data_IF_218627430406
#
_entry.id   IF_218627430406
#
_cell.length_a   1.000
_cell.length_b   1.000
_cell.length_c   1.000
_cell.angle_alpha   90.00
_cell.angle_beta   90.00
_cell.angle_gamma   90.00
#
_symmetry.space_group_name_H-M   'P 1'
#
loop_
_entity.id
_entity.type
_entity.pdbx_description
1 polymer ?
#
# COMPACT_ATOMS: atom_id res chain seq x y z
N UNK A 1 -24.27 -1.83 -40.87
CA UNK A 1 -23.73 -0.80 -40.23
C UNK A 1 -23.06 -1.10 -39.16
N UNK A 2 -21.83 -1.48 -38.94
CA UNK A 2 -21.05 -1.97 -38.12
C UNK A 2 -20.87 -1.26 -36.90
N UNK A 3 -21.16 -1.47 -35.93
CA UNK A 3 -20.73 -0.17 -34.55
C UNK A 3 -19.48 -1.26 -33.61
N UNK A 4 -18.09 -0.68 -33.91
CA UNK A 4 -17.32 -1.35 -33.25
C UNK A 4 -17.72 -0.65 -32.36
N UNK A 5 -17.72 -0.75 -31.22
CA UNK A 5 -17.67 0.15 -30.00
C UNK A 5 -16.55 -0.86 -28.94
N UNK A 6 -15.46 0.37 -28.64
CA UNK A 6 -14.10 0.41 -27.75
C UNK A 6 -14.74 -0.05 -26.56
N UNK A 7 -15.12 -1.40 -26.63
CA UNK A 7 -15.49 -2.13 -25.43
C UNK A 7 -14.14 -2.15 -24.56
N UNK A 8 -12.47 -2.65 -25.35
CA UNK A 8 -11.54 -3.42 -25.05
C UNK A 8 -10.60 -2.43 -24.05
N UNK A 9 -11.14 -1.31 -24.29
CA UNK A 9 -10.23 -0.39 -23.07
C UNK A 9 -10.82 0.52 -22.15
N UNK A 10 -12.45 0.35 -22.10
CA UNK A 10 -13.15 0.99 -20.70
C UNK A 10 -12.49 0.03 -19.39
N UNK A 11 -12.90 -0.99 -19.46
CA UNK A 11 -12.08 -2.48 -18.59
C UNK A 11 -10.77 -2.05 -17.80
N UNK A 12 -10.21 -1.92 -18.77
CA UNK A 12 -8.59 -1.55 -18.12
C UNK A 12 -8.30 -0.16 -17.28
N UNK A 13 -9.36 0.54 -17.55
CA UNK A 13 -9.22 1.86 -16.75
C UNK A 13 -10.10 2.03 -15.94
N UNK A 14 -11.23 1.28 -15.33
CA UNK A 14 -11.75 1.91 -14.20
C UNK A 14 -11.43 1.01 -12.74
N UNK A 15 -10.24 -0.26 -12.82
CA UNK A 15 -9.53 -0.87 -11.66
C UNK A 15 -8.14 -0.24 -11.90
N UNK A 16 -7.84 0.77 -12.41
CA UNK A 16 -6.44 1.56 -12.53
C UNK A 16 -6.51 2.47 -11.44
N UNK A 17 -5.39 2.77 -10.52
CA UNK A 17 -4.99 3.14 -9.55
C UNK A 17 -3.65 3.86 -9.75
N UNK A 18 -3.04 3.95 -10.91
CA UNK A 18 -1.65 4.52 -10.74
C UNK A 18 -1.50 4.71 -12.54
N UNK A 19 -1.26 5.80 -12.78
CA UNK A 19 -0.75 5.87 -14.62
C UNK A 19 0.64 5.85 -14.97
N UNK A 20 1.10 5.39 -13.87
CA UNK A 20 2.61 5.21 -14.17
C UNK A 20 3.28 3.91 -13.68
N UNK A 21 4.11 3.23 -14.20
CA UNK A 21 4.77 2.06 -13.73
C UNK A 21 5.34 2.45 -12.71
N UNK A 22 6.26 1.15 -11.93
CA UNK A 22 6.83 1.21 -10.44
C UNK A 22 8.18 2.07 -10.49
N UNK A 23 8.80 1.30 -11.81
CA UNK A 23 10.02 2.55 -11.61
C UNK A 23 9.74 3.84 -11.29
N UNK A 24 9.06 4.47 -12.63
CA UNK A 24 8.40 6.30 -12.22
C UNK A 24 8.00 6.12 -10.77
N UNK A 25 7.21 5.29 -9.92
CA UNK A 25 6.40 5.62 -8.16
C UNK A 25 7.80 5.40 -8.15
N UNK A 26 8.83 4.80 -8.02
CA UNK A 26 9.98 4.69 -7.15
C UNK A 26 10.83 5.96 -7.42
N UNK A 27 11.05 6.24 -8.61
CA UNK A 27 11.77 7.95 -8.68
C UNK A 27 10.62 9.26 -8.27
N UNK A 28 9.66 9.06 -8.38
CA UNK A 28 8.95 10.32 -8.26
C UNK A 28 9.36 10.39 -6.15
N UNK A 29 9.52 9.15 -5.98
CA UNK A 29 9.79 8.87 -4.08
C UNK A 29 8.48 8.26 -3.24
N UNK A 30 7.99 7.39 -4.28
CA UNK A 30 7.16 6.28 -3.55
C UNK A 30 7.83 5.64 -2.49
N UNK A 31 7.59 5.32 -1.17
CA UNK A 31 8.77 4.29 -0.27
C UNK A 31 7.63 3.13 0.68
N UNK A 32 5.64 3.31 0.50
CA UNK A 32 5.07 2.60 0.70
C UNK A 32 4.86 1.98 -0.79
N UNK A 33 4.87 0.75 -1.07
CA UNK A 33 3.99 0.39 -2.10
C UNK A 33 3.19 -0.75 -1.46
N UNK A 34 1.79 -0.64 -2.10
CA UNK A 34 0.57 -1.26 -2.25
C UNK A 34 -0.17 -2.22 -3.05
N UNK A 35 -0.10 -3.46 -3.15
CA UNK A 35 -0.47 -4.33 -4.01
C UNK A 35 -1.76 -5.10 -3.07
N UNK A 36 -2.72 -5.46 -4.54
CA UNK A 36 -3.74 -6.61 -3.51
C UNK A 36 -3.18 -7.91 -4.36
N UNK A 37 -2.90 -8.98 -4.22
CA UNK A 37 -2.64 -10.51 -4.59
C UNK A 37 -3.85 -11.19 -4.81
N UNK A 38 -3.92 -12.03 -6.11
CA UNK A 38 -4.77 -12.72 -6.70
C UNK A 38 -4.14 -14.34 -7.15
N UNK A 39 -4.37 -15.64 -6.94
CA UNK A 39 -3.50 -16.48 -7.62
C UNK A 39 -4.42 -16.61 -8.77
N UNK A 40 -3.39 -16.34 -10.43
CA UNK A 40 -3.84 -16.99 -11.39
C UNK A 40 -3.02 -17.58 -12.17
N UNK A 41 -3.50 -18.53 -13.13
CA UNK A 41 -3.17 -19.36 -13.41
C UNK A 41 -1.89 -20.39 -13.09
N UNK A 42 -1.77 -20.47 -11.90
CA UNK A 42 -0.81 -20.69 -11.10
C UNK A 42 0.12 -20.04 -10.47
N UNK A 43 -0.27 -18.37 -10.80
CA UNK A 43 1.26 -17.51 -10.54
C UNK A 43 0.24 -16.35 -9.69
N UNK A 44 0.62 -15.83 -8.33
CA UNK A 44 0.49 -15.15 -7.82
C UNK A 44 0.92 -14.09 -8.09
N UNK A 45 -0.57 -12.63 -8.64
CA UNK A 45 -0.15 -11.63 -9.20
C UNK A 45 -1.10 -10.55 -8.84
N UNK A 46 -1.01 -9.11 -8.67
CA UNK A 46 -1.04 -8.33 -8.32
C UNK A 46 -2.92 -7.72 -9.16
N UNK A 47 -3.43 -8.25 -8.90
CA UNK A 47 -4.83 -7.53 -9.32
C UNK A 47 -5.79 -6.60 -8.47
N UNK A 48 -6.75 -6.10 -9.06
CA UNK A 48 -7.70 -5.32 -8.67
C UNK A 48 -8.94 -5.93 -8.72
N UNK A 49 -9.81 -6.64 -7.48
CA UNK A 49 -10.57 -7.54 -7.09
C UNK A 49 -10.45 -8.96 -7.84
N UNK A 50 -9.80 -9.09 -8.91
CA UNK A 50 -9.74 -10.19 -9.85
C UNK A 50 -8.74 -9.04 -10.95
N UNK A 51 -7.99 -10.97 -11.92
CA UNK A 51 -6.70 -10.27 -12.79
C UNK A 51 -7.58 -10.16 -14.42
N UNK A 52 -9.17 -10.28 -14.11
CA UNK A 52 -9.65 -9.84 -15.62
C UNK A 52 -10.33 -8.56 -15.38
N UNK A 53 -10.58 -7.80 -14.46
CA UNK A 53 -11.03 -6.21 -14.11
C UNK A 53 -9.55 -5.83 -14.34
N UNK A 54 -8.38 -6.14 -13.55
CA UNK A 54 -7.05 -5.33 -13.62
C UNK A 54 -5.78 -6.63 -13.59
N UNK A 55 -4.71 -6.39 -14.26
CA UNK A 55 -3.61 -7.41 -13.94
C UNK A 55 -2.48 -6.60 -14.12
N UNK A 56 -1.55 -6.30 -13.17
CA UNK A 56 -0.97 -5.19 -12.50
C UNK A 56 0.97 -6.27 -13.17
N UNK A 57 0.59 -7.49 -13.24
CA UNK A 57 1.63 -8.58 -13.44
C UNK A 57 2.11 -9.18 -11.96
N UNK A 58 2.82 -10.08 -11.96
CA UNK A 58 3.09 -11.05 -11.00
C UNK A 58 3.76 -10.11 -9.76
N UNK A 59 3.56 -10.59 -8.76
CA UNK A 59 4.12 -10.46 -7.46
C UNK A 59 6.03 -10.11 -7.89
N UNK A 60 6.37 -11.57 -8.55
CA UNK A 60 7.59 -11.64 -8.69
C UNK A 60 8.36 -10.82 -9.56
N UNK A 61 7.92 -10.22 -10.41
CA UNK A 61 8.51 -9.47 -11.33
C UNK A 61 8.35 -8.02 -10.69
N UNK A 62 7.32 -7.63 -10.19
CA UNK A 62 6.76 -6.66 -9.87
C UNK A 62 8.29 -6.43 -8.59
N UNK A 63 8.41 -7.57 -7.79
CA UNK A 63 9.26 -7.34 -6.83
C UNK A 63 10.65 -7.24 -7.16
N UNK A 64 11.31 -8.02 -8.30
CA UNK A 64 12.44 -7.72 -8.93
C UNK A 64 12.46 -6.27 -9.43
N UNK A 65 11.73 -5.28 -10.05
CA UNK A 65 11.34 -3.87 -9.96
C UNK A 65 12.07 -3.24 -9.33
N UNK A 66 11.40 -3.38 -8.04
CA UNK A 66 11.67 -2.97 -6.47
C UNK A 66 13.01 -3.39 -5.85
N UNK A 67 13.80 -4.46 -6.21
CA UNK A 67 14.74 -4.84 -5.77
C UNK A 67 15.72 -4.60 -6.75
N UNK A 68 15.84 -4.09 -8.40
CA UNK A 68 17.11 -3.26 -9.12
C UNK A 68 17.14 -2.16 -8.58
N UNK A 69 15.78 -1.16 -8.00
CA UNK A 69 15.98 0.07 -7.69
C UNK A 69 16.98 0.29 -6.08
N UNK A 70 16.68 -1.15 -5.19
CA UNK A 70 17.44 -0.71 -3.96
C UNK A 70 18.43 -0.98 -4.01
N UNK A 71 19.11 -1.93 -5.22
CA UNK A 71 20.21 -2.28 -5.47
C UNK A 71 20.84 -0.76 -6.06
N UNK A 72 20.23 -0.06 -6.69
CA UNK A 72 20.78 0.89 -7.22
C UNK A 72 21.18 2.12 -6.14
N UNK A 73 20.01 2.46 -5.51
CA UNK A 73 19.97 3.47 -4.28
C UNK A 73 20.16 2.74 -2.69
N UNK A 74 21.57 2.26 -1.95
CA UNK A 74 21.64 1.84 -1.02
C UNK A 74 21.23 2.91 -0.09
N UNK A 75 20.40 3.94 0.24
CA UNK A 75 19.71 4.99 1.35
C UNK A 75 18.41 4.50 1.07
N UNK A 76 17.58 3.99 0.28
CA UNK A 76 16.17 3.74 0.18
C UNK A 76 15.87 2.69 1.47
N UNK A 77 14.52 2.86 1.90
CA UNK A 77 13.79 2.21 2.61
C UNK A 77 12.71 1.86 2.18
N UNK A 78 11.81 1.13 2.20
CA UNK A 78 10.78 0.10 1.68
C UNK A 78 9.95 -0.11 3.02
N UNK A 79 8.64 0.13 2.71
CA UNK A 79 7.12 -0.67 3.14
C UNK A 79 7.10 -1.06 2.23
N UNK A 80 6.15 -2.50 2.41
CA UNK A 80 5.11 -3.44 1.79
C UNK A 80 3.65 -3.41 2.32
N UNK A 81 2.81 -3.04 2.08
CA UNK A 81 1.45 -3.00 2.35
C UNK A 81 1.09 -3.96 1.20
N UNK A 82 0.95 -5.20 1.64
CA UNK A 82 -0.10 -6.21 0.37
C UNK A 82 -1.18 -6.66 0.68
N UNK A 83 -2.09 -6.84 0.05
CA UNK A 83 -3.54 -7.65 0.49
C UNK A 83 -3.31 -8.98 0.04
N UNK A 84 -3.75 -10.31 0.71
CA UNK A 84 -3.86 -11.28 0.68
C UNK A 84 -5.18 -12.07 0.58
N UNK A 85 -6.49 -11.30 0.01
CA UNK A 85 -7.83 -12.07 0.13
C UNK A 85 -7.60 -13.35 0.00
N UNK A 86 -7.15 -14.16 -0.93
CA UNK A 86 -7.57 -15.58 -1.45
C UNK A 86 -6.77 -16.44 0.39
N UNK A 87 -6.43 -15.60 0.99
CA UNK A 87 -5.78 -16.51 1.91
C UNK A 87 -4.26 -17.20 1.54
N UNK A 88 -3.79 -16.96 0.60
CA UNK A 88 -2.90 -17.65 0.02
C UNK A 88 -1.41 -18.34 1.27
N UNK A 89 -0.85 -19.26 0.98
CA UNK A 89 0.22 -19.94 2.14
C UNK A 89 1.30 -18.75 2.07
N UNK A 90 1.76 -18.18 3.37
CA UNK A 90 2.50 -17.53 3.18
C UNK A 90 4.18 -18.17 3.25
N UNK A 91 4.48 -19.24 4.04
CA UNK A 91 5.58 -19.71 3.55
C UNK A 91 5.50 -20.42 2.26
N UNK A 92 4.34 -21.07 1.62
CA UNK A 92 4.50 -22.10 0.52
C UNK A 92 4.10 -21.16 -0.59
N UNK A 93 3.79 -20.04 -0.65
CA UNK A 93 3.42 -19.24 -2.02
C UNK A 93 4.39 -17.59 -1.79
N UNK A 94 3.73 -16.90 -0.74
CA UNK A 94 4.87 -15.59 -0.49
C UNK A 94 5.86 -15.90 -0.61
N UNK A 95 6.66 -16.48 0.61
CA UNK A 95 8.14 -16.85 0.70
C UNK A 95 8.91 -17.00 -0.45
N UNK A 96 8.63 -17.95 -0.96
CA UNK A 96 9.54 -18.59 -2.53
C UNK A 96 9.23 -17.41 -3.10
N UNK A 97 8.48 -16.54 -3.66
CA UNK A 97 8.23 -15.23 -4.56
C UNK A 97 9.76 -14.13 -3.90
N UNK A 98 10.06 -13.95 -2.32
CA UNK A 98 10.37 -13.23 -1.97
C UNK A 98 12.09 -13.56 -2.16
N UNK A 99 12.14 -15.19 -2.29
CA UNK A 99 13.23 -15.41 -1.94
C UNK A 99 13.50 -15.50 -3.67
N UNK A 100 13.00 -15.72 -4.36
CA UNK A 100 13.22 -15.40 -5.78
C UNK A 100 14.02 -14.40 -6.50
N UNK A 101 12.85 -13.44 -5.91
CA UNK A 101 13.10 -11.74 -5.86
C UNK A 101 14.32 -11.21 -5.56
N UNK A 102 14.97 -12.11 -4.65
CA UNK A 102 16.12 -11.73 -3.95
C UNK A 102 16.22 -10.46 -2.94
N UNK A 103 14.94 -10.30 -2.75
CA UNK A 103 14.06 -9.15 -1.34
C UNK A 103 14.66 -10.11 0.06
N UNK A 104 14.51 -10.82 -0.48
CA UNK A 104 14.59 -11.45 1.65
C UNK A 104 15.70 -11.33 2.13
N UNK A 105 16.92 -11.39 1.45
CA UNK A 105 18.35 -10.70 2.57
C UNK A 105 17.95 -9.41 3.08
N UNK A 106 16.99 -8.11 2.32
CA UNK A 106 17.35 -7.14 3.00
C UNK A 106 16.30 -6.90 3.46
N UNK A 107 15.35 -8.03 3.78
CA UNK A 107 13.92 -7.38 4.73
C UNK A 107 14.32 -7.53 6.28
N UNK A 108 13.75 -6.95 6.48
CA UNK A 108 13.55 -6.51 8.42
C UNK A 108 13.06 -7.94 9.29
N UNK A 109 13.68 -8.29 9.90
CA UNK A 109 12.71 -9.40 10.88
C UNK A 109 13.23 -8.86 12.23
N UNK A 110 11.67 -8.16 12.77
CA UNK A 110 11.38 -7.51 13.67
C UNK A 110 11.79 -8.54 15.22
N UNK A 111 12.94 -7.81 16.46
CA UNK A 111 12.86 -9.13 17.28
C UNK A 111 11.72 -9.73 18.52
N UNK A 112 10.71 -8.60 18.37
CA UNK A 112 9.49 -8.81 18.89
C UNK A 112 8.54 -8.52 17.82
N UNK A 113 7.00 -9.81 18.02
CA UNK A 113 5.48 -9.24 16.95
C UNK A 113 4.72 -9.69 17.82
N UNK A 114 3.77 -8.31 17.92
CA UNK A 114 3.93 -7.12 17.25
C UNK A 114 5.29 -6.49 17.86
N UNK A 115 5.20 -5.18 17.09
CA UNK A 115 6.47 -4.44 17.28
C UNK A 115 5.26 -3.23 17.71
N UNK A 116 5.69 -2.10 18.85
CA UNK A 116 5.33 -0.87 19.01
C UNK A 116 5.48 -0.12 18.31
N UNK A 117 5.35 1.05 17.99
CA UNK A 117 5.57 2.19 17.09
C UNK A 117 6.89 2.46 17.71
N UNK A 118 7.34 2.80 18.78
CA UNK A 118 8.53 3.19 19.43
C UNK A 118 9.60 1.83 19.16
N UNK A 119 9.20 0.84 18.88
CA UNK A 119 10.18 -0.06 18.98
C UNK A 119 10.97 -0.06 17.37
N UNK A 120 10.24 0.52 16.71
CA UNK A 120 11.05 0.31 14.85
C UNK A 120 12.26 0.76 15.02
N UNK A 121 13.15 0.46 14.26
CA UNK A 121 14.29 1.08 14.12
C UNK A 121 14.05 2.34 13.48
N UNK A 122 15.50 3.31 13.21
CA UNK A 122 15.27 4.22 12.69
C UNK A 122 16.13 4.00 11.17
N UNK A 123 15.43 5.09 10.69
CA UNK A 123 15.72 4.65 8.62
C UNK A 123 17.22 4.58 8.87
N UNK A 124 18.15 5.20 9.28
CA UNK A 124 19.48 5.00 9.41
C UNK A 124 20.04 3.11 10.25
N UNK A 125 19.54 2.93 11.31
CA UNK A 125 19.54 1.45 11.49
C UNK A 125 19.79 0.46 10.22
N UNK A 126 18.13 1.16 9.74
CA UNK A 126 17.89 -0.12 8.41
C UNK A 126 18.65 0.17 7.35
N UNK A 127 19.35 1.27 7.29
CA UNK A 127 20.25 1.46 6.10
C UNK A 127 21.55 0.98 6.43
N UNK A 128 22.43 0.93 7.44
CA UNK A 128 23.37 0.35 8.04
C UNK A 128 23.68 -0.93 7.84
N UNK A 129 22.48 -1.64 8.62
CA UNK A 129 22.16 -3.41 8.38
C UNK A 129 21.77 -4.41 7.38
N UNK A 130 21.22 -2.94 6.14
CA UNK A 130 20.63 -3.37 4.80
C UNK A 130 19.45 -3.90 4.64
N UNK A 131 18.86 -4.22 6.01
CA UNK A 131 17.04 -4.43 6.08
C UNK A 131 16.24 -3.84 5.92
N UNK A 132 16.54 -2.85 4.83
CA UNK A 132 15.46 -1.68 3.74
C UNK A 132 14.21 -2.41 3.72
N UNK A 133 13.58 -3.25 3.87
CA UNK A 133 12.72 -3.98 3.03
C UNK A 133 11.79 -3.99 4.48
N UNK A 134 10.44 -3.40 4.83
CA UNK A 134 9.34 -4.19 5.87
C UNK A 134 8.32 -4.59 5.08
N UNK A 135 7.49 -5.53 5.74
CA UNK A 135 6.72 -6.31 5.09
C UNK A 135 5.60 -6.63 5.52
N UNK A 136 4.35 -5.72 4.95
CA UNK A 136 2.99 -6.03 6.02
C UNK A 136 2.43 -7.03 4.89
N UNK A 137 1.43 -8.16 5.49
CA UNK A 137 0.31 -8.39 4.90
C UNK A 137 -0.79 -7.95 5.57
N UNK A 138 -1.93 -8.27 5.14
CA UNK A 138 -3.75 -7.48 5.65
C UNK A 138 -4.33 -8.75 6.61
N UNK A 139 -3.63 -10.00 5.48
CA UNK A 139 -4.68 -11.30 6.41
C UNK A 139 -3.41 -12.68 6.38
N UNK A 140 -3.42 -13.66 6.68
CA UNK A 140 -2.78 -14.70 7.02
C UNK A 140 -1.61 -14.55 7.64
N UNK A 141 -0.67 -13.70 7.73
CA UNK A 141 0.56 -13.22 8.26
C UNK A 141 0.82 -13.50 9.52
N UNK A 142 0.05 -14.12 10.47
CA UNK A 142 -0.32 -14.69 12.05
C UNK A 142 -0.29 -15.84 12.15
N UNK A 143 -0.09 -16.44 11.08
CA UNK A 143 0.36 -17.79 10.73
C UNK A 143 -0.62 -18.74 10.16
N UNK A 144 -2.44 -17.94 10.05
CA UNK A 144 -3.02 -18.70 9.67
C UNK A 144 -3.57 -19.29 8.57
N UNK A 145 -2.39 -18.77 7.54
CA UNK A 145 -2.76 -18.85 6.04
C UNK A 145 -0.91 -20.16 5.50
N UNK A 146 -1.17 -20.97 6.74
CA UNK A 146 0.17 -22.12 6.41
C UNK A 146 0.78 -22.31 7.14
N UNK A 147 1.19 -21.11 8.11
CA UNK A 147 2.60 -20.74 8.91
C UNK A 147 3.05 -19.10 9.39
N UNK A 148 3.85 -19.35 9.29
CA UNK A 148 4.35 -17.40 9.70
C UNK A 148 6.23 -17.61 8.93
N UNK A 149 5.90 -16.60 8.13
CA UNK A 149 7.51 -16.03 7.99
C UNK A 149 7.53 -14.96 8.52
N UNK A 150 9.40 -15.04 9.13
CA UNK A 150 9.82 -14.31 10.19
C UNK A 150 9.63 -12.58 9.83
N UNK A 151 10.26 -12.36 8.54
CA UNK A 151 9.77 -10.84 7.62
C UNK A 151 8.31 -10.07 7.42
N UNK A 152 7.72 -11.50 6.97
CA UNK A 152 6.18 -11.20 7.00
C UNK A 152 5.30 -10.73 7.94
N UNK A 153 5.10 -9.59 8.06
CA UNK A 153 4.34 -9.35 9.09
C UNK A 153 2.91 -9.14 9.25
N UNK A 154 1.83 -9.34 10.30
CA UNK A 154 0.67 -9.43 10.33
C UNK A 154 0.54 -8.08 10.09
N UNK A 155 -0.47 -6.99 9.42
CA UNK A 155 -0.77 -5.93 9.35
C UNK A 155 -1.63 -4.96 10.93
N UNK A 156 -2.33 -5.47 10.71
CA UNK A 156 -3.48 -4.75 11.54
C UNK A 156 -2.83 -5.25 13.17
N UNK A 157 -2.24 -5.90 13.86
CA UNK A 157 -1.87 -5.99 15.00
C UNK A 157 -0.31 -4.81 15.07
N UNK A 158 0.00 -3.81 13.82
CA UNK A 158 1.21 -3.33 14.31
C UNK A 158 0.97 -1.98 13.50
N UNK A 159 0.25 -1.71 12.66
CA UNK A 159 -0.85 -0.73 12.10
C UNK A 159 -1.80 -0.82 11.84
N UNK A 160 -2.70 0.71 12.35
CA UNK A 160 -3.69 0.88 11.79
C UNK A 160 -4.00 1.88 10.50
N UNK A 161 -5.29 1.67 9.95
CA UNK A 161 -5.67 2.54 8.59
C UNK A 161 -7.10 3.03 8.91
N UNK A 162 -7.20 4.20 8.53
CA UNK A 162 -8.46 4.96 7.88
C UNK A 162 -9.24 4.29 6.96
N UNK A 163 -11.14 4.25 6.81
CA UNK A 163 -11.57 3.94 6.02
C UNK A 163 -10.88 3.60 4.49
N UNK A 164 -10.95 2.55 4.23
CA UNK A 164 -10.17 2.08 2.69
C UNK A 164 -11.53 2.52 1.73
N UNK A 165 -11.18 2.95 0.75
CA UNK A 165 -12.25 3.38 -0.34
C UNK A 165 -12.96 4.96 -0.06
N UNK A 166 -12.24 5.60 0.25
CA UNK A 166 -12.97 6.67 1.28
C UNK A 166 -13.69 7.59 0.11
N UNK A 167 -14.95 7.92 0.40
CA UNK A 167 -15.73 8.51 -1.09
C UNK A 167 -15.80 10.20 -0.91
N UNK A 168 -16.00 10.60 0.69
CA UNK A 168 -15.74 11.97 1.05
C UNK A 168 -14.07 12.84 0.92
N UNK A 169 -14.29 13.85 -0.17
CA UNK A 169 -12.92 14.24 0.16
C UNK A 169 -12.55 14.86 0.72
N UNK A 170 -13.47 15.38 2.20
CA UNK A 170 -12.85 15.85 3.05
C UNK A 170 -12.09 14.45 4.33
N UNK A 171 -12.23 13.20 3.56
CA UNK A 171 -11.51 12.23 4.57
C UNK A 171 -11.88 12.22 6.12
N UNK A 172 -12.77 12.48 6.73
CA UNK A 172 -13.55 12.53 8.24
C UNK A 172 -12.43 10.79 8.77
N UNK A 173 -11.07 11.22 9.31
CA UNK A 173 -10.36 10.78 10.00
C UNK A 173 -11.09 9.82 11.30
N UNK A 174 -10.96 8.54 10.96
CA UNK A 174 -11.59 7.82 12.31
C UNK A 174 -10.36 6.13 12.05
N UNK A 175 -10.39 5.63 13.03
CA UNK A 175 -9.28 4.54 13.11
C UNK A 175 -10.57 3.33 12.84
N UNK A 176 -10.35 2.92 11.67
CA UNK A 176 -11.17 2.24 11.19
C UNK A 176 -10.72 0.35 11.13
N UNK A 177 -9.97 -0.02 10.59
CA UNK A 177 -8.51 -1.24 10.24
C UNK A 177 -7.77 -1.33 11.34
N UNK A 178 -8.07 -2.23 12.25
CA UNK A 178 -6.70 -2.17 12.90
C UNK A 178 -7.06 -3.71 14.15
N UNK A 179 -6.23 -4.42 14.66
CA UNK A 179 -6.28 -5.34 15.62
C UNK A 179 -5.64 -5.00 16.67
N UNK A 180 -5.39 -5.85 17.96
CA UNK A 180 -5.16 -6.24 18.98
C UNK A 180 -3.75 -7.24 18.49
N UNK A 181 -3.06 -7.19 19.66
CA UNK A 181 -3.10 -6.68 20.88
C UNK A 181 -2.21 -5.16 21.56
N UNK A 182 -1.87 -4.53 20.54
CA UNK A 182 -1.26 -3.16 20.40
C UNK A 182 -2.67 -2.58 20.50
N UNK A 183 -2.65 -1.29 21.62
CA UNK A 183 -3.38 -0.12 22.04
C UNK A 183 -2.87 0.49 20.79
N UNK A 184 -4.23 1.64 20.04
CA UNK A 184 -4.11 2.20 18.90
C UNK A 184 -3.10 3.27 18.94
N UNK A 185 -2.24 3.47 20.11
CA UNK A 185 -1.27 4.92 20.40
C UNK A 185 0.33 3.71 19.77
N UNK A 186 0.25 2.47 20.18
CA UNK A 186 1.44 2.12 19.62
C UNK A 186 1.20 1.80 18.35
N UNK A 187 0.42 1.45 17.76
CA UNK A 187 0.72 1.39 16.14
C UNK A 187 1.34 2.47 14.94
N UNK A 188 1.71 2.02 14.24
CA UNK A 188 2.09 2.76 13.18
C UNK A 188 0.64 2.96 12.70
N UNK A 189 0.55 3.92 11.77
CA UNK A 189 -0.60 4.29 11.13
C UNK A 189 -0.57 4.88 9.62
N UNK A 190 -1.54 4.09 8.83
CA UNK A 190 -1.64 4.16 7.24
C UNK A 190 -2.72 5.44 7.13
N UNK A 191 -2.46 6.57 6.08
CA UNK A 191 -3.87 7.40 5.75
C UNK A 191 -4.07 6.79 4.46
N UNK A 192 -5.15 6.19 4.11
CA UNK A 192 -5.83 5.87 2.99
C UNK A 192 -6.51 6.92 1.88
N UNK A 193 -5.38 8.26 1.76
CA UNK A 193 -5.60 9.11 1.17
C UNK A 193 -5.88 9.10 -0.78
N UNK A 194 -7.04 7.89 -0.92
CA UNK A 194 -6.73 7.88 -2.66
C UNK A 194 -8.67 8.20 -2.34
N UNK A 195 -9.11 9.39 -3.24
CA UNK A 195 -10.36 9.35 -3.11
C UNK A 195 -11.28 8.90 -4.37
N UNK A 196 -12.21 7.56 -4.16
CA UNK A 196 -13.04 6.99 -4.69
C UNK A 196 -14.49 8.08 -5.24
N UNK A 197 -14.96 7.28 -6.01
CA UNK A 197 -16.16 7.60 -6.34
C UNK A 197 -17.02 6.78 -7.22
N UNK A 198 -18.44 6.46 -6.79
CA UNK A 198 -18.85 5.33 -7.56
C UNK A 198 -19.51 5.98 -9.17
N UNK A 199 -19.40 4.67 -10.16
CA UNK A 199 -19.95 4.92 -11.00
C UNK A 199 -21.11 4.14 -10.90
N UNK A 200 -21.62 3.85 -10.36
CA UNK A 200 -23.35 3.34 -10.46
C UNK A 200 -23.96 4.22 -9.87
N UNK A 201 -25.33 4.22 -11.03
CA UNK A 201 -26.73 5.79 -10.74
C UNK A 201 -26.93 4.86 -8.74
N UNK A 202 -27.97 6.03 -8.53
CA UNK A 202 -28.23 5.90 -7.01
C UNK A 202 -29.39 4.61 -7.18
N UNK A 203 -29.28 3.94 -6.11
CA UNK A 203 -29.68 2.42 -5.99
C UNK A 203 -29.72 1.53 -7.09
N UNK A 204 -29.25 1.64 -7.38
CA UNK A 204 -28.58 0.31 -8.34
C UNK A 204 -27.29 -0.46 -8.47
N UNK A 205 -26.69 -0.26 -7.08
CA UNK A 205 -25.40 -0.90 -6.41
C UNK A 205 -23.56 0.12 -6.43
N UNK A 206 -23.02 -0.79 -6.08
CA UNK A 206 -21.65 0.27 -5.72
C UNK A 206 -20.43 -0.48 -6.32
N UNK A 207 -20.24 0.89 -7.06
CA UNK A 207 -18.91 0.14 -8.00
C UNK A 207 -17.87 1.49 -7.75
N UNK A 208 -17.20 1.29 -6.60
CA UNK A 208 -15.99 2.41 -6.31
C UNK A 208 -15.21 2.28 -7.54
N UNK A 209 -14.12 3.62 -7.90
CA UNK A 209 -13.29 3.46 -8.37
C UNK A 209 -12.48 4.97 -8.12
N UNK A 210 -11.18 4.20 -7.98
CA UNK A 210 -10.03 6.15 -7.98
C UNK A 210 -10.65 7.33 -9.35
N UNK A 211 -10.67 8.37 -8.22
CA UNK A 211 -11.10 9.54 -8.89
C UNK A 211 -10.21 10.17 -9.29
N UNK A 212 -9.66 10.04 -10.77
CA UNK A 212 -8.99 10.37 -11.50
C UNK A 212 -9.03 11.77 -11.67
N UNK A 213 -10.13 12.09 -12.33
CA UNK A 213 -10.37 13.62 -12.37
C UNK A 213 -10.50 14.25 -11.36
N UNK A 214 -10.50 14.00 -9.73
CA UNK A 214 -9.57 14.64 -8.58
C UNK A 214 -8.63 14.64 -8.23
N UNK A 215 -7.90 13.70 -8.99
CA UNK A 215 -6.56 13.63 -8.67
C UNK A 215 -5.61 14.74 -8.44
N UNK A 216 -5.78 15.56 -9.08
CA UNK A 216 -4.66 17.31 -8.51
C UNK A 216 -5.24 17.70 -7.46
N UNK A 217 -6.38 17.72 -6.99
CA UNK A 217 -7.22 18.47 -5.60
C UNK A 217 -7.05 17.21 -4.57
N UNK A 218 -7.46 15.80 -4.74
CA UNK A 218 -7.11 15.04 -3.56
C UNK A 218 -5.75 15.00 -3.50
N UNK A 219 -4.64 15.27 -4.32
CA UNK A 219 -3.35 14.75 -3.83
C UNK A 219 -2.49 16.60 -4.13
N UNK A 220 -3.61 17.50 -3.77
CA UNK A 220 -2.66 18.55 -3.42
C UNK A 220 -2.10 18.84 -2.15
N UNK A 221 -1.16 19.94 -1.71
CA UNK A 221 -0.99 19.82 -0.24
C UNK A 221 -1.49 20.13 0.64
N UNK A 222 -2.27 20.95 0.36
CA UNK A 222 -3.97 21.22 1.11
C UNK A 222 -4.46 20.39 2.14
N UNK A 223 -4.93 19.66 0.83
CA UNK A 223 -6.06 18.06 1.25
C UNK A 223 -5.28 16.85 1.99
N UNK A 224 -3.77 16.65 1.39
CA UNK A 224 -2.77 15.87 2.38
C UNK A 224 -2.91 15.92 3.60
N UNK A 225 -2.49 17.64 4.05
CA UNK A 225 -2.33 18.13 5.10
C UNK A 225 -3.18 18.52 6.37
N UNK A 226 -4.47 18.34 5.61
CA UNK A 226 -5.87 18.41 6.12
C UNK A 226 -6.03 16.86 6.43
N UNK A 227 -6.04 15.76 5.46
CA UNK A 227 -5.96 14.54 6.35
C UNK A 227 -5.28 14.10 7.32
N UNK A 228 -4.08 14.21 7.39
CA UNK A 228 -3.43 14.17 8.33
C UNK A 228 -3.35 14.83 9.86
N UNK A 229 -3.60 16.17 9.56
CA UNK A 229 -4.05 16.95 10.95
C UNK A 229 -5.89 16.51 11.36
N UNK A 230 -5.90 15.94 10.39
CA UNK A 230 -7.41 15.07 11.28
C UNK A 230 -7.58 14.03 12.04
N UNK A 231 -6.41 12.96 11.55
CA UNK A 231 -6.03 11.73 11.93
C UNK A 231 -5.09 12.26 12.64
N UNK A 232 -4.02 13.30 13.69
CA UNK A 232 -3.33 13.47 14.25
C UNK A 232 -3.59 13.44 15.60
N UNK A 233 -4.84 13.77 16.20
CA UNK A 233 -5.84 13.90 17.18
C UNK A 233 -5.98 11.96 18.07
N UNK A 234 -5.76 11.31 16.67
CA UNK A 234 -5.92 9.89 17.04
C UNK A 234 -4.62 8.98 17.36
N UNK A 235 -3.64 9.76 16.72
CA UNK A 235 -1.96 9.04 17.14
C UNK A 235 -1.21 10.24 17.68
N UNK A 236 -1.73 10.80 19.15
CA UNK A 236 -1.09 11.61 19.87
C UNK A 236 -0.05 12.51 18.96
N UNK A 237 -1.28 12.97 18.25
CA UNK A 237 -0.53 14.22 17.27
C UNK A 237 0.30 14.25 16.47
N UNK A 238 0.78 13.39 16.00
CA UNK A 238 1.81 12.48 15.08
C UNK A 238 1.09 12.60 13.75
N UNK A 239 2.27 13.10 12.81
CA UNK A 239 2.29 13.11 11.33
C UNK A 239 1.98 11.27 11.09
N UNK A 240 1.02 11.24 10.14
CA UNK A 240 1.25 9.36 9.87
C UNK A 240 2.92 9.14 9.27
N UNK A 241 2.50 7.39 9.42
CA UNK A 241 3.74 6.94 9.09
C UNK A 241 4.08 6.27 7.19
N UNK A 242 2.39 6.28 6.74
CA UNK A 242 2.11 5.95 5.44
C UNK A 242 1.02 7.08 5.16
N UNK A 243 1.44 7.69 3.99
CA UNK A 243 0.00 8.23 2.89
C UNK A 243 0.19 7.64 1.83
N UNK A 244 -0.95 7.16 1.28
CA UNK A 244 -1.46 5.87 0.63
C UNK A 244 -2.53 7.23 -0.44
N UNK A 245 -1.53 7.15 -1.60
CA UNK A 245 -2.44 8.11 -3.18
C UNK A 245 -2.78 7.25 -4.34
N UNK A 246 -3.81 7.55 -5.15
CA UNK A 246 -4.04 6.62 -6.58
C UNK A 246 -3.53 8.52 -7.50
N UNK A 247 -2.83 7.50 -8.20
CA UNK A 247 -1.94 8.48 -9.38
C UNK A 247 -1.11 9.62 -8.85
N UNK A 248 0.03 8.65 -8.05
CA UNK A 248 1.06 9.45 -7.42
C UNK A 248 1.73 10.48 -8.34
N UNK A 249 1.65 10.47 -9.29
CA UNK A 249 2.08 11.41 -10.69
C UNK A 249 1.33 12.67 -10.78
N UNK A 250 0.68 12.43 -9.99
CA UNK A 250 -0.42 13.86 -10.63
C UNK A 250 -0.39 14.67 -8.75
N UNK A 251 -0.73 15.65 -8.63
CA UNK A 251 -0.48 16.82 -7.68
C UNK A 251 0.50 16.70 -6.74
N UNK A 252 0.77 17.67 -5.89
CA UNK A 252 1.92 17.88 -4.64
C UNK A 252 1.80 16.58 -3.90
N UNK A 253 1.69 15.26 -3.93
CA UNK A 253 2.03 14.46 -2.98
C UNK A 253 3.30 14.46 -2.10
N UNK A 254 4.52 14.89 -2.74
CA UNK A 254 5.97 14.62 -1.83
C UNK A 254 5.85 16.03 -1.51
N UNK A 255 5.48 17.03 -2.24
CA UNK A 255 5.91 18.15 -1.07
C UNK A 255 4.94 18.25 0.13
N UNK A 256 3.86 17.47 0.26
CA UNK A 256 2.97 17.23 1.46
C UNK A 256 3.82 16.35 2.57
N UNK A 257 4.32 15.24 1.79
CA UNK A 257 5.32 14.58 2.61
C UNK A 257 6.23 14.57 3.01
N UNK A 258 7.52 15.63 2.50
CA UNK A 258 8.04 16.40 3.13
C UNK A 258 7.69 17.70 3.91
N UNK A 259 7.11 18.23 4.19
CA UNK A 259 5.84 19.20 5.00
C UNK A 259 5.68 18.33 5.98
N UNK A 260 5.17 17.25 5.88
CA UNK A 260 5.31 15.80 7.49
C UNK A 260 5.98 14.93 8.36
N UNK A 261 7.21 15.03 6.91
CA UNK A 261 8.53 14.95 7.61
C UNK A 261 9.46 16.38 8.29
N UNK A 262 8.93 17.59 8.31
CA UNK A 262 9.44 18.79 8.46
C UNK A 262 10.99 19.40 7.72
N UNK A 263 10.38 19.19 6.24
CA UNK A 263 11.43 19.78 5.46
C UNK A 263 10.55 20.81 4.93
#
# INVERSE_FOLDING_TARGET
MYLLIYLTRIYLTVARTQAVDIPSQLRIGARVLQGQAHMQNGQLRFCHSSCALFDGGTVLDYLRKVKTFLDANPYEVFTFVFTNPGMNSVPGVWKPIFDQAGITPMAYVPPTRPMKRNDWPTLRELIDTNKRVIVFLDAGADGSAGGEVDFILPQFPMMWEDPFSPTDPNFPCKIDRTAGPLSNDDHLHLINHNLNRNIIPFGLGTVLVSDFVRAPQTNALSSIIAHANGCAPLSRGRAPNYVLLDYIDIGEGMKAVDRLNGF
#
